data_IF_041213383288
#
_entry.id   IF_041213383288
#
_cell.length_a   1.000
_cell.length_b   1.000
_cell.length_c   1.000
_cell.angle_alpha   90.00
_cell.angle_beta   90.00
_cell.angle_gamma   90.00
#
_symmetry.space_group_name_H-M   'P 1'
#
loop_
_entity.id
_entity.type
_entity.pdbx_description
1 polymer ?
#
# COMPACT_ATOMS: atom_id res chain seq x y z
N UNK A 1 15.55 1.16 -12.13
CA UNK A 1 15.34 -0.44 -11.94
C UNK A 1 15.15 -0.89 -13.55
N UNK A 2 15.67 -2.21 -13.58
CA UNK A 2 15.58 -3.30 -14.28
C UNK A 2 14.57 -3.94 -14.58
N UNK A 3 14.24 -4.27 -15.55
CA UNK A 3 13.10 -5.12 -15.54
C UNK A 3 14.08 -6.56 -16.22
N UNK A 4 13.92 -7.35 -15.09
CA UNK A 4 14.80 -8.78 -15.46
C UNK A 4 13.19 -9.82 -14.93
N UNK A 5 12.78 -10.27 -16.06
CA UNK A 5 11.49 -11.61 -15.76
C UNK A 5 12.14 -12.88 -15.28
N UNK A 6 11.58 -12.45 -13.93
CA UNK A 6 11.28 -14.01 -12.77
C UNK A 6 10.45 -14.79 -13.31
N UNK A 7 10.92 -15.72 -13.77
CA UNK A 7 10.05 -16.95 -14.24
C UNK A 7 9.12 -17.30 -13.15
N UNK A 8 7.67 -17.65 -13.08
CA UNK A 8 7.04 -17.84 -11.91
C UNK A 8 7.14 -17.36 -10.53
N UNK A 9 6.53 -16.31 -10.22
CA UNK A 9 6.67 -15.65 -9.15
C UNK A 9 5.67 -16.66 -8.07
N UNK A 10 6.63 -17.73 -7.22
CA UNK A 10 6.11 -18.64 -6.20
C UNK A 10 6.51 -17.96 -5.08
N UNK A 11 5.46 -18.05 -4.10
CA UNK A 11 5.94 -17.41 -2.82
C UNK A 11 7.10 -18.40 -1.99
N UNK A 12 7.91 -17.77 -1.57
CA UNK A 12 8.93 -19.08 -0.68
C UNK A 12 8.03 -19.66 0.74
N UNK A 13 8.59 -21.01 0.37
CA UNK A 13 7.91 -22.40 1.27
C UNK A 13 7.76 -21.42 2.97
N UNK A 14 8.53 -20.89 3.65
CA UNK A 14 8.69 -20.31 4.82
C UNK A 14 7.77 -19.11 4.49
N UNK A 15 7.88 -18.15 3.86
CA UNK A 15 7.04 -17.22 3.87
C UNK A 15 5.60 -17.69 3.51
N UNK A 16 5.21 -18.50 3.12
CA UNK A 16 4.03 -18.52 2.69
C UNK A 16 3.53 -19.89 4.33
N UNK A 17 4.54 -20.84 4.83
CA UNK A 17 3.90 -21.42 6.11
C UNK A 17 3.78 -20.56 7.03
N UNK A 18 4.71 -19.30 7.32
CA UNK A 18 4.33 -18.25 8.37
C UNK A 18 3.29 -17.37 8.23
N UNK A 19 2.88 -16.61 6.83
CA UNK A 19 1.64 -15.73 6.59
C UNK A 19 0.69 -16.58 6.71
N UNK A 20 0.33 -18.00 6.71
CA UNK A 20 -0.99 -18.38 6.96
C UNK A 20 -1.30 -18.70 8.14
N UNK A 21 0.08 -18.96 9.24
CA UNK A 21 0.00 -19.41 10.44
C UNK A 21 -0.48 -18.19 11.75
N UNK A 22 0.57 -16.87 11.38
CA UNK A 22 0.34 -15.10 11.18
C UNK A 22 -1.60 -14.78 11.39
N UNK A 23 -1.75 -15.31 9.85
CA UNK A 23 -2.91 -14.84 9.50
C UNK A 23 -4.16 -16.22 8.94
N UNK A 24 -4.85 -16.61 9.83
CA UNK A 24 -5.38 -17.81 9.42
C UNK A 24 -7.20 -17.71 8.70
N UNK A 25 -7.43 -16.19 9.41
CA UNK A 25 -8.38 -15.80 8.55
C UNK A 25 -8.33 -14.80 7.13
N UNK A 26 -6.72 -15.61 7.06
CA UNK A 26 -5.94 -14.67 5.64
C UNK A 26 -6.05 -12.74 5.64
N UNK A 27 -5.39 -12.17 4.81
CA UNK A 27 -4.82 -10.89 4.98
C UNK A 27 -5.53 -10.23 3.42
N UNK A 28 -5.97 -9.09 3.86
CA UNK A 28 -6.29 -8.26 2.53
C UNK A 28 -5.06 -8.54 1.50
N UNK A 29 -3.85 -8.65 1.49
CA UNK A 29 -2.94 -8.91 0.55
C UNK A 29 -2.91 -9.99 0.32
N UNK A 30 -2.43 -10.98 1.19
CA UNK A 30 -2.78 -12.43 0.35
C UNK A 30 -4.14 -12.58 -0.18
N UNK A 31 -4.87 -12.00 0.13
CA UNK A 31 -5.97 -12.41 -0.87
C UNK A 31 -5.72 -11.55 -2.13
N UNK A 32 -5.37 -10.44 -2.07
CA UNK A 32 -4.76 -9.60 -3.54
C UNK A 32 -4.28 -10.66 -4.01
N UNK A 33 -2.87 -11.49 -3.67
CA UNK A 33 -1.98 -12.36 -4.65
C UNK A 33 -2.82 -13.73 -5.03
N UNK A 34 -3.55 -14.41 -4.07
CA UNK A 34 -4.40 -15.74 -4.49
C UNK A 34 -5.10 -15.56 -5.23
N UNK A 35 -5.95 -14.48 -5.79
CA UNK A 35 -7.19 -14.03 -6.49
C UNK A 35 -6.57 -13.38 -7.43
N UNK A 36 -5.80 -12.83 -7.72
CA UNK A 36 -5.53 -12.14 -8.56
C UNK A 36 -4.02 -12.69 -9.52
N UNK A 37 -3.50 -13.92 -9.01
CA UNK A 37 -2.81 -14.29 -9.59
C UNK A 37 -1.89 -13.76 -10.55
N UNK A 38 -1.06 -13.01 -10.20
CA UNK A 38 0.32 -12.45 -11.42
C UNK A 38 -0.82 -11.37 -12.03
N UNK A 39 -1.42 -10.30 -11.76
CA UNK A 39 -1.86 -9.53 -12.34
C UNK A 39 -1.19 -9.10 -13.07
N UNK A 40 0.05 -8.31 -12.84
CA UNK A 40 1.25 -8.27 -13.71
C UNK A 40 2.21 -8.97 -13.80
N UNK A 41 2.49 -8.77 -14.74
CA UNK A 41 4.18 -9.58 -15.19
C UNK A 41 5.06 -8.48 -15.82
N UNK A 42 6.57 -8.67 -15.13
CA UNK A 42 7.35 -7.45 -15.97
C UNK A 42 7.60 -7.66 -16.83
N UNK A 43 7.40 -8.79 -17.80
CA UNK A 43 6.94 -8.39 -19.44
C UNK A 43 5.72 -6.91 -19.59
N UNK A 44 5.33 -6.58 -18.78
CA UNK A 44 4.43 -5.70 -18.98
C UNK A 44 4.90 -4.10 -19.10
N UNK A 45 6.04 -3.82 -18.11
CA UNK A 45 6.55 -2.86 -18.15
C UNK A 45 7.71 -2.55 -18.47
N UNK A 46 8.43 -3.85 -19.46
CA UNK A 46 9.70 -3.66 -20.30
C UNK A 46 9.50 -2.45 -21.41
N UNK A 47 8.80 -1.93 -21.72
CA UNK A 47 8.44 -0.78 -22.60
C UNK A 47 8.87 0.76 -21.92
N UNK A 48 8.59 0.21 -20.38
CA UNK A 48 9.28 1.91 -19.79
C UNK A 48 10.60 1.71 -18.81
N UNK A 49 11.22 0.59 -18.79
CA UNK A 49 12.10 0.87 -17.85
C UNK A 49 13.41 -0.08 -18.71
N UNK A 50 14.94 0.32 -18.54
CA UNK A 50 15.80 0.42 -19.29
C UNK A 50 16.15 -1.46 -18.80
N UNK A 51 16.86 -2.85 -19.63
CA UNK A 51 16.86 -3.85 -19.33
C UNK A 51 18.38 -3.79 -18.12
N UNK A 52 18.86 -2.45 -18.68
CA UNK A 52 20.64 -2.28 -17.46
C UNK A 52 19.82 -1.94 -15.98
N UNK A 53 19.88 -2.41 -15.17
CA UNK A 53 19.41 -1.65 -13.91
C UNK A 53 19.32 -2.62 -12.78
N UNK A 54 19.61 -1.65 -11.62
CA UNK A 54 19.79 -2.22 -10.21
C UNK A 54 19.41 -3.41 -9.59
N UNK A 55 19.69 -4.66 -8.71
CA UNK A 55 18.59 -5.05 -8.51
C UNK A 55 17.66 -4.70 -7.14
N UNK A 56 16.52 -5.07 -7.18
CA UNK A 56 15.41 -4.76 -6.55
C UNK A 56 14.22 -5.27 -6.60
N UNK A 57 12.99 -5.24 -6.14
CA UNK A 57 12.05 -5.45 -6.54
C UNK A 57 11.08 -5.00 -7.84
N UNK A 58 10.95 -6.09 -8.84
CA UNK A 58 10.24 -5.58 -10.13
C UNK A 58 9.17 -4.89 -10.10
N UNK A 59 9.20 -4.01 -11.37
CA UNK A 59 8.09 -3.15 -12.15
C UNK A 59 6.71 -4.16 -11.50
N UNK A 60 6.64 -4.95 -11.61
CA UNK A 60 5.14 -5.86 -11.55
C UNK A 60 5.15 -5.70 -9.82
N UNK A 61 5.94 -6.46 -8.73
CA UNK A 61 5.67 -6.03 -7.59
C UNK A 61 5.45 -4.72 -7.18
N UNK A 62 6.14 -3.38 -8.02
CA UNK A 62 5.77 -2.01 -7.32
C UNK A 62 4.72 -1.94 -7.83
N UNK A 63 3.63 -2.12 -8.43
CA UNK A 63 2.58 -2.32 -9.12
C UNK A 63 0.92 -2.67 -8.27
N UNK A 64 1.95 -4.27 -7.59
CA UNK A 64 1.07 -4.49 -6.31
C UNK A 64 1.41 -3.62 -5.45
N UNK A 65 2.63 -3.32 -5.06
CA UNK A 65 2.62 -1.94 -3.77
C UNK A 65 2.06 -1.04 -4.07
N UNK A 66 1.51 -0.53 -5.20
CA UNK A 66 1.16 1.10 -5.05
C UNK A 66 -0.40 0.38 -5.25
N UNK A 67 -1.04 -1.03 -5.55
CA UNK A 67 -2.36 -1.12 -4.86
C UNK A 67 -2.71 -1.95 -3.89
N UNK A 68 -1.81 -2.18 -2.71
CA UNK A 68 -2.15 -2.78 -1.42
C UNK A 68 -1.73 -1.57 -0.65
N UNK A 69 -1.00 -0.30 -1.29
CA UNK A 69 -0.97 1.20 -0.86
C UNK A 69 -1.77 1.60 -1.00
N UNK A 70 -2.90 1.84 -1.90
CA UNK A 70 -3.96 1.96 -2.45
C UNK A 70 -5.57 1.86 -1.01
N UNK A 71 -5.57 -0.06 -0.97
CA UNK A 71 -6.41 -0.46 0.07
C UNK A 71 -6.17 -0.47 1.28
N UNK A 72 -5.32 -0.18 1.71
CA UNK A 72 -4.98 0.09 2.64
C UNK A 72 -4.74 1.30 3.65
N UNK A 73 -5.08 2.43 2.45
CA UNK A 73 -4.28 3.56 2.87
C UNK A 73 -2.78 3.95 2.98
N UNK A 74 -2.02 3.61 2.90
CA UNK A 74 -0.61 3.74 3.24
C UNK A 74 0.18 5.00 3.22
N UNK A 75 1.01 5.90 3.03
CA UNK A 75 2.23 6.37 2.95
C UNK A 75 3.07 5.56 2.12
N UNK A 76 3.79 6.12 1.35
CA UNK A 76 4.70 5.75 0.67
C UNK A 76 5.83 4.91 1.78
N UNK A 77 6.14 5.76 2.89
CA UNK A 77 7.00 5.49 4.07
C UNK A 77 6.55 4.13 4.52
N UNK A 78 4.95 4.06 4.42
CA UNK A 78 4.10 3.01 5.56
C UNK A 78 3.60 1.85 4.92
N UNK A 79 4.19 2.26 3.37
CA UNK A 79 4.05 0.94 2.12
C UNK A 79 5.36 0.64 2.34
N UNK A 80 6.67 1.29 2.23
CA UNK A 80 7.82 0.65 2.08
C UNK A 80 8.21 -0.24 3.85
N UNK A 81 7.60 0.59 4.66
CA UNK A 81 7.60 -0.25 5.87
C UNK A 81 7.25 -1.50 6.21
N UNK A 82 6.06 -1.62 5.41
CA UNK A 82 4.72 -2.63 5.24
C UNK A 82 5.54 -3.71 4.64
N UNK A 83 6.24 -3.65 3.50
CA UNK A 83 7.08 -4.85 2.68
C UNK A 83 8.49 -5.68 3.30
N UNK A 84 8.87 -4.44 4.56
CA UNK A 84 10.20 -5.02 5.52
C UNK A 84 9.53 -5.50 6.67
N UNK A 85 8.51 -5.13 7.28
CA UNK A 85 8.07 -5.95 8.37
C UNK A 85 6.88 -6.70 8.29
N UNK A 86 5.90 -6.64 7.07
CA UNK A 86 4.53 -7.36 7.67
C UNK A 86 5.13 -8.92 6.55
N UNK A 87 4.28 -9.55 7.45
CA UNK A 87 4.53 -11.17 6.62
C UNK A 87 3.36 -11.43 5.46
N UNK A 88 2.25 -10.28 5.77
CA UNK A 88 1.08 -10.31 4.47
C UNK A 88 1.36 -9.68 3.26
N UNK A 89 2.39 -8.76 3.37
CA UNK A 89 2.75 -8.53 2.47
C UNK A 89 4.04 -8.88 1.83
N UNK A 90 5.14 -9.65 2.48
CA UNK A 90 5.89 -10.83 2.02
C UNK A 90 5.69 -11.69 1.12
N UNK A 91 4.53 -11.70 1.60
CA UNK A 91 3.71 -13.48 0.86
C UNK A 91 3.18 -12.75 -0.46
N UNK A 92 2.36 -11.27 -0.58
CA UNK A 92 1.46 -11.04 -2.02
C UNK A 92 2.85 -10.12 -2.68
N UNK A 93 3.99 -10.55 -2.37
CA UNK A 93 4.56 -10.14 -3.06
C UNK A 93 6.25 -11.19 -4.03
N UNK A 94 6.01 -12.34 -3.16
CA UNK A 94 6.19 -13.70 -2.86
C UNK A 94 8.17 -13.33 -2.81
N UNK A 95 8.17 -12.50 -1.23
CA UNK A 95 9.57 -12.22 -0.85
C UNK A 95 9.81 -13.28 0.03
N UNK A 96 11.28 -13.39 0.30
CA UNK A 96 11.94 -13.79 1.52
C UNK A 96 11.57 -13.32 2.53
N UNK A 97 11.82 -14.24 3.73
CA UNK A 97 11.34 -13.31 5.05
C UNK A 97 12.60 -12.44 5.20
N UNK A 98 13.92 -12.34 5.20
CA UNK A 98 14.85 -11.45 5.35
C UNK A 98 15.12 -10.61 4.42
N UNK A 99 13.95 -10.63 3.31
CA UNK A 99 14.07 -9.80 2.12
C UNK A 99 14.07 -7.98 3.28
N UNK A 100 15.03 -7.40 2.17
CA UNK A 100 15.04 -6.37 2.80
C UNK A 100 14.29 -4.86 2.87
N UNK A 101 13.68 -5.62 1.78
CA UNK A 101 12.54 -4.12 1.68
C UNK A 101 12.80 -3.08 0.23
N UNK A 102 12.92 -1.64 -0.01
CA UNK A 102 13.14 -1.20 -0.76
C UNK A 102 13.12 0.37 0.05
N UNK A 103 13.72 1.59 -0.28
CA UNK A 103 13.73 2.91 0.07
C UNK A 103 12.34 3.44 -0.53
N UNK A 104 11.78 4.27 0.54
CA UNK A 104 10.46 4.58 0.25
C UNK A 104 10.64 5.69 -1.32
N UNK A 105 11.47 6.06 -1.27
CA UNK A 105 11.35 7.42 -2.06
C UNK A 105 11.18 6.35 -4.12
N UNK A 106 12.09 5.02 -3.91
CA UNK A 106 11.81 4.19 -4.91
C UNK A 106 10.40 3.80 -5.83
N UNK A 107 9.49 4.11 -4.69
CA UNK A 107 7.98 3.71 -4.81
C UNK A 107 7.39 5.31 -5.76
N UNK A 108 8.01 6.75 -5.23
CA UNK A 108 7.45 7.52 -5.60
C UNK A 108 8.26 7.55 -7.10
N UNK A 109 9.46 7.51 -7.39
CA UNK A 109 9.72 7.31 -8.75
C UNK A 109 9.04 6.42 -9.45
N UNK A 110 8.66 5.07 -9.25
CA UNK A 110 7.84 4.23 -10.12
C UNK A 110 6.39 4.80 -9.96
N UNK A 111 5.83 5.84 -9.44
CA UNK A 111 4.74 6.22 -9.96
C UNK A 111 5.11 7.76 -10.21
N UNK A 112 5.63 8.61 -10.25
CA UNK A 112 6.09 9.70 -11.27
C UNK A 112 6.31 8.91 -12.75
N UNK A 113 7.21 7.79 -12.85
CA UNK A 113 7.25 7.14 -14.52
C UNK A 113 5.78 6.44 -14.64
N UNK A 114 4.88 6.29 -13.94
CA UNK A 114 3.17 5.66 -14.16
C UNK A 114 2.47 7.30 -14.79
N UNK A 115 2.20 8.31 -14.11
CA UNK A 115 2.24 9.63 -14.43
C UNK A 115 2.86 9.86 -16.19
N UNK A 116 3.51 9.42 -16.41
CA UNK A 116 4.05 10.28 -17.38
C UNK A 116 3.01 9.24 -18.74
N UNK A 117 2.85 9.96 -19.66
CA UNK A 117 1.99 10.05 -20.74
C UNK A 117 1.11 8.79 -20.31
N UNK A 118 0.15 8.14 -21.30
CA UNK A 118 -1.00 7.06 -21.03
C UNK A 118 -0.13 5.80 -20.26
N UNK A 119 0.80 5.88 -19.17
CA UNK A 119 0.95 4.26 -19.13
C UNK A 119 0.04 4.23 -17.79
N UNK A 120 -0.19 4.88 -17.07
CA UNK A 120 -1.37 4.63 -15.52
C UNK A 120 -2.53 4.41 -16.60
N UNK A 121 -3.01 4.33 -17.46
CA UNK A 121 -4.54 3.54 -18.09
C UNK A 121 -4.13 2.26 -18.48
N UNK A 122 -3.18 2.57 -19.83
CA UNK A 122 -2.85 1.22 -20.07
C UNK A 122 -2.44 0.27 -19.01
N UNK A 123 -2.08 0.23 -18.29
CA UNK A 123 -1.67 -0.78 -17.06
C UNK A 123 -2.91 -1.14 -16.14
N UNK A 124 -3.97 -0.09 -16.11
CA UNK A 124 -5.61 0.02 -15.69
C UNK A 124 -6.38 -0.60 -16.63
N UNK A 125 -6.17 -0.43 -18.01
CA UNK A 125 -6.90 -1.47 -19.02
C UNK A 125 -6.44 -2.73 -18.98
N UNK A 126 -4.93 -2.87 -18.86
CA UNK A 126 -4.17 -4.42 -18.79
C UNK A 126 -5.01 -5.29 -17.26
N UNK A 127 -5.11 -4.28 -16.33
CA UNK A 127 -5.29 -4.60 -15.14
C UNK A 127 -6.91 -5.52 -15.27
N UNK A 128 -8.08 -4.48 -16.03
CA UNK A 128 -9.24 -4.74 -16.01
C UNK A 128 -9.77 -5.97 -17.20
N UNK A 129 -8.55 -6.57 -18.53
CA UNK A 129 -8.59 -7.62 -19.08
C UNK A 129 -9.04 -8.76 -18.45
N UNK A 130 -7.47 -8.46 -17.76
CA UNK A 130 -7.13 -9.50 -16.93
C UNK A 130 -8.18 -10.49 -15.61
N UNK A 131 -8.72 -9.40 -14.62
CA UNK A 131 -9.80 -9.44 -14.24
C UNK A 131 -11.07 -9.76 -14.94
N UNK A 132 -11.32 -9.69 -15.52
CA UNK A 132 -12.32 -10.02 -17.09
C UNK A 132 -12.06 -11.48 -17.41
N UNK A 133 -11.33 -11.66 -17.64
CA UNK A 133 -10.76 -12.85 -18.29
C UNK A 133 -10.91 -14.01 -17.08
N UNK A 134 -10.17 -13.35 -15.19
CA UNK A 134 -10.48 -14.41 -14.68
C UNK A 134 -11.88 -14.45 -14.25
N UNK A 135 -12.79 -13.70 -14.56
CA UNK A 135 -14.51 -13.99 -14.55
C UNK A 135 -14.48 -13.13 -13.19
N UNK A 136 -13.67 -11.96 -12.93
CA UNK A 136 -14.16 -11.05 -11.38
C UNK A 136 -15.16 -10.08 -11.74
N UNK A 137 -14.65 -9.78 -12.95
CA UNK A 137 -15.34 -8.68 -13.76
C UNK A 137 -16.36 -9.16 -14.77
N UNK A 138 -17.90 -8.81 -14.53
CA UNK A 138 -18.23 -9.54 -15.68
C UNK A 138 -19.40 -8.27 -16.18
N UNK A 139 -19.03 -8.53 -17.57
CA UNK A 139 -19.63 -7.51 -18.83
C UNK A 139 -21.14 -7.80 -18.84
N UNK A 140 -21.97 -7.51 -17.80
CA UNK A 140 -23.18 -7.13 -17.98
C UNK A 140 -23.83 -6.18 -16.83
N UNK A 141 -24.58 -5.07 -17.17
CA UNK A 141 -25.89 -4.37 -16.98
C UNK A 141 -25.15 -2.91 -16.61
N UNK A 142 -26.04 -1.85 -17.63
CA UNK A 142 -26.08 -0.06 -18.03
C UNK A 142 -24.68 -0.11 -16.35
N UNK A 143 -23.69 0.52 -17.51
CA UNK A 143 -22.26 1.12 -17.30
C UNK A 143 -23.18 2.67 -16.72
N UNK A 144 -22.82 2.18 -15.24
CA UNK A 144 -22.92 3.74 -14.24
C UNK A 144 -21.78 4.01 -13.65
N UNK A 145 -21.16 4.64 -14.75
CA UNK A 145 -20.10 5.38 -14.89
C UNK A 145 -20.39 6.47 -13.57
N UNK A 146 -20.41 5.96 -12.47
CA UNK A 146 -19.97 6.98 -11.11
C UNK A 146 -18.79 7.07 -11.16
N UNK A 147 -18.40 8.08 -12.35
CA UNK A 147 -16.84 8.60 -12.45
C UNK A 147 -17.53 8.93 -10.98
N UNK A 148 -16.08 8.36 -10.43
CA UNK A 148 -15.90 8.85 -8.56
C UNK A 148 -14.81 10.20 -9.04
N UNK A 149 -15.51 11.41 -8.85
CA UNK A 149 -14.36 12.45 -9.26
C UNK A 149 -13.28 12.10 -8.03
N UNK A 150 -11.66 11.47 -8.36
CA UNK A 150 -10.98 12.02 -7.55
C UNK A 150 -10.95 13.16 -7.20
N UNK A 151 -11.55 13.81 -6.28
CA UNK A 151 -11.33 14.68 -5.08
C UNK A 151 -10.50 13.83 -4.63
N UNK A 152 -9.31 14.16 -4.62
CA UNK A 152 -7.78 13.95 -3.92
C UNK A 152 -8.90 13.48 -2.53
N UNK A 153 -7.92 11.98 -1.91
CA UNK A 153 -8.48 11.20 -1.33
C UNK A 153 -8.17 11.57 -0.03
N UNK A 154 -8.66 12.83 0.55
CA UNK A 154 -8.37 13.29 1.65
C UNK A 154 -9.54 12.98 2.41
N UNK A 155 -9.00 11.44 3.27
CA UNK A 155 -10.19 10.64 4.40
C UNK A 155 -10.80 11.47 5.07
N UNK A 156 -12.33 11.82 4.92
CA UNK A 156 -12.58 12.89 5.94
C UNK A 156 -12.07 11.76 7.28
N UNK A 157 -11.26 12.85 8.26
CA UNK A 157 -11.36 11.93 9.48
C UNK A 157 -12.28 11.94 10.22
N UNK A 158 -12.41 10.66 11.02
CA UNK A 158 -13.39 11.12 11.79
C UNK A 158 -13.44 12.03 12.49
N UNK A 159 -14.48 12.87 13.57
CA UNK A 159 -14.92 13.62 14.62
C UNK A 159 -13.31 13.33 15.27
N UNK A 160 -13.30 12.35 15.97
CA UNK A 160 -12.07 12.04 16.91
C UNK A 160 -10.40 11.90 16.32
N UNK A 161 -10.46 11.77 15.14
CA UNK A 161 -9.66 11.58 14.01
C UNK A 161 -8.76 13.07 14.02
N UNK A 162 -10.23 13.85 13.55
CA UNK A 162 -9.83 15.33 13.17
C UNK A 162 -9.45 16.21 14.44
N UNK A 163 -9.85 15.80 15.71
CA UNK A 163 -9.41 16.20 17.23
C UNK A 163 -8.01 16.09 16.88
N UNK A 164 -7.96 14.45 17.18
CA UNK A 164 -6.25 13.99 17.52
C UNK A 164 -5.68 14.36 16.62
N UNK A 165 -5.38 14.64 15.43
CA UNK A 165 -4.72 15.39 14.25
C UNK A 165 -4.62 16.91 14.59
N UNK A 166 -5.50 17.39 14.69
CA UNK A 166 -5.28 19.11 15.24
C UNK A 166 -4.57 19.31 16.52
N UNK A 167 -4.80 18.52 17.38
CA UNK A 167 -4.03 18.50 18.77
C UNK A 167 -2.24 18.17 18.08
N UNK A 168 -2.09 17.10 17.70
CA UNK A 168 -0.94 16.87 17.00
C UNK A 168 -0.26 18.11 16.27
N UNK A 169 -0.77 18.07 16.05
CA UNK A 169 0.03 19.72 14.42
C UNK A 169 0.19 21.16 15.68
N UNK A 170 -1.14 20.98 16.40
CA UNK A 170 -1.19 22.36 17.31
C UNK A 170 0.18 22.04 18.60
N UNK A 171 0.71 20.60 19.00
CA UNK A 171 1.79 20.32 20.11
C UNK A 171 2.99 20.25 18.78
N UNK A 172 3.29 20.26 17.99
CA UNK A 172 4.30 20.35 16.90
C UNK A 172 4.56 21.95 16.88
N UNK A 173 3.22 22.54 16.40
CA UNK A 173 3.91 23.68 16.11
C UNK A 173 4.31 24.50 17.47
N UNK A 174 3.57 24.21 18.79
CA UNK A 174 4.54 25.01 19.94
C UNK A 174 5.60 24.28 20.31
N UNK A 175 6.07 23.41 20.33
CA UNK A 175 7.18 22.64 19.64
C UNK A 175 8.19 23.48 18.95
N UNK A 176 8.22 24.12 18.07
CA UNK A 176 8.82 24.31 16.83
C UNK A 176 8.71 26.04 17.42
N UNK A 177 7.91 26.82 17.96
CA UNK A 177 8.18 28.33 18.25
C UNK A 177 8.05 28.50 19.65
N UNK A 178 7.58 27.87 20.30
CA UNK A 178 7.55 27.80 21.96
C UNK A 178 7.95 26.82 22.62
N UNK A 179 8.82 26.29 22.74
CA UNK A 179 9.12 24.55 23.64
C UNK A 179 8.94 24.74 25.16
N UNK A 180 9.33 25.97 25.68
CA UNK A 180 8.83 26.14 27.14
C UNK A 180 7.39 25.96 27.19
N UNK A 181 6.64 26.55 26.90
CA UNK A 181 5.19 25.75 27.16
C UNK A 181 4.73 24.17 26.98
N UNK A 182 5.42 24.09 26.12
CA UNK A 182 5.62 22.24 26.23
C UNK A 182 6.03 21.89 27.78
N UNK A 183 6.98 22.23 28.04
CA UNK A 183 7.38 21.58 29.47
C UNK A 183 6.68 21.99 30.42
N UNK A 184 5.85 22.90 30.46
CA UNK A 184 4.98 23.01 31.54
C UNK A 184 3.51 22.53 31.24
N UNK A 185 3.01 22.05 30.11
CA UNK A 185 2.03 20.93 29.58
C UNK A 185 2.25 19.56 29.60
N UNK A 186 3.56 19.28 29.08
CA UNK A 186 4.19 17.31 29.14
C UNK A 186 4.49 17.03 30.76
N UNK A 187 3.86 17.28 31.35
CA UNK A 187 4.27 16.45 32.75
C UNK A 187 4.42 14.99 32.37
N UNK A 188 5.16 14.34 33.70
CA UNK A 188 5.24 13.31 33.59
C UNK A 188 3.90 11.97 33.49
N UNK A 189 3.35 12.96 34.10
CA UNK A 189 1.84 12.08 34.65
C UNK A 189 0.60 12.20 32.65
N UNK A 190 1.34 13.24 31.89
CA UNK A 190 0.95 13.04 31.15
C UNK A 190 1.11 12.11 30.15
N UNK A 191 2.56 12.02 30.28
CA UNK A 191 3.37 10.51 29.53
C UNK A 191 2.94 9.63 29.75
N UNK A 192 2.59 9.49 30.93
CA UNK A 192 1.08 8.25 31.48
C UNK A 192 0.35 7.84 30.86
N UNK A 193 -0.67 9.09 30.40
CA UNK A 193 -1.60 8.93 30.24
C UNK A 193 -1.91 9.55 28.30
N UNK A 194 -1.24 9.77 27.61
CA UNK A 194 -0.83 10.35 27.01
C UNK A 194 -0.13 9.72 25.98
N UNK A 195 1.02 9.45 26.15
CA UNK A 195 2.32 9.07 25.63
C UNK A 195 2.34 7.09 25.18
N UNK A 196 1.04 6.60 24.72
CA UNK A 196 0.82 5.76 24.54
C UNK A 196 0.43 5.91 22.91
N UNK A 197 1.28 5.58 22.21
CA UNK A 197 1.19 5.46 20.67
C UNK A 197 -0.49 5.34 20.15
N UNK A 198 -1.00 6.19 19.38
CA UNK A 198 -2.72 5.25 18.69
C UNK A 198 -2.33 4.42 18.05
N UNK A 199 -3.06 2.99 18.22
CA UNK A 199 -2.67 1.74 17.81
C UNK A 199 -3.42 2.12 16.68
N UNK A 200 -2.94 1.87 15.02
CA UNK A 200 -3.81 1.07 14.21
C UNK A 200 -4.39 0.29 14.47
N UNK A 201 -5.82 0.65 13.28
CA UNK A 201 -6.57 -0.32 13.65
C UNK A 201 -6.56 -1.62 13.14
N UNK A 202 -7.32 -3.26 13.54
CA UNK A 202 -6.66 -4.31 12.97
C UNK A 202 -6.88 -4.51 11.68
N UNK A 203 -6.30 -5.24 11.44
CA UNK A 203 -5.52 -5.58 9.98
C UNK A 203 -6.94 -5.85 9.36
N UNK A 204 -7.38 -5.16 8.11
CA UNK A 204 -8.63 -5.22 7.34
C UNK A 204 -8.11 -7.23 6.53
N UNK A 205 -9.41 -8.05 6.97
CA UNK A 205 -8.92 -8.90 5.66
C UNK A 205 -9.38 -8.99 4.74
N UNK A 206 -10.37 -8.11 4.59
CA UNK A 206 -10.98 -7.86 2.56
C UNK A 206 -10.94 -6.40 2.84
N UNK A 207 -10.52 -5.32 1.54
CA UNK A 207 -10.75 -4.12 1.24
C UNK A 207 -11.70 -3.44 1.79
N UNK A 208 -11.54 -2.32 2.14
CA UNK A 208 -12.52 -1.43 2.92
C UNK A 208 -13.26 -1.16 2.00
N UNK A 209 -14.78 -2.08 2.38
CA UNK A 209 -15.85 -1.03 1.88
C UNK A 209 -15.90 0.38 1.95
N UNK A 210 -15.86 1.03 0.85
CA UNK A 210 -16.47 2.59 0.67
C UNK A 210 -17.52 2.47 0.98
N UNK A 211 -18.27 3.19 1.72
CA UNK A 211 -19.44 2.97 2.38
C UNK A 211 -20.09 4.44 2.03
N UNK A 212 -21.07 4.21 0.56
CA UNK A 212 -21.83 5.25 0.21
C UNK A 212 -22.48 6.22 1.17
N UNK A 213 -22.16 7.47 0.69
CA UNK A 213 -22.80 8.84 1.63
C UNK A 213 -22.69 9.45 0.54
#
# INVERSE_FOLDING_TARGET
>A
MSVRPRACVQVPPLTAQVARASTPRGATAMWVYDRLDGLWHDEDFTAWYPRDGRPGLSPAQFATVSVLQFLLNLSDRQAAEAVRCRIDFKYALALELDDPGFHHSVLSDFRDRLAQEDRADRLFDLALQRLTAAGLVQQRGRQRTDSTHILAAARELTRLELVLEAVRAALEEIARTAPEVLDRLVTAEWGERYGRQVRMCSQPSHPAHSGRY
#
